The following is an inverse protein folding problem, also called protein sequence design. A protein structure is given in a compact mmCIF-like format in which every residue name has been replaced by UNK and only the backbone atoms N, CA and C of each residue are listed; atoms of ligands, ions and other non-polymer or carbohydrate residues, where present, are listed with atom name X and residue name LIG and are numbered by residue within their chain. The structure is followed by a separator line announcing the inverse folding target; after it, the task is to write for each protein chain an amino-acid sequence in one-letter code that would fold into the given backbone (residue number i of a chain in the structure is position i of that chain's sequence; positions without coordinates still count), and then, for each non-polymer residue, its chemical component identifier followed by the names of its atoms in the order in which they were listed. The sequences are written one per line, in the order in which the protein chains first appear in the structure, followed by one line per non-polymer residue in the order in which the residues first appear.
data_IF_182740576333
#
_entry.id   IF_182740576333
#
_cell.length_a   1.000
_cell.length_b   1.000
_cell.length_c   1.000
_cell.angle_alpha   90.00
_cell.angle_beta   90.00
_cell.angle_gamma   90.00
#
_symmetry.space_group_name_H-M   'P 1'
#
loop_
_entity.id
_entity.type
_entity.pdbx_description
1 polymer ?
#
# COMPACT_ATOMS: atom_id res chain seq x y z
N UNK A 1 -3.90 -14.12 15.60
CA UNK A 1 -4.62 -12.68 14.99
C UNK A 1 -4.02 -11.58 14.24
N UNK A 2 -4.15 -11.63 13.07
CA UNK A 2 -3.88 -10.31 12.52
C UNK A 2 -4.52 -9.00 12.60
N UNK A 3 -3.86 -8.04 13.06
CA UNK A 3 -4.23 -6.87 13.59
C UNK A 3 -5.10 -5.94 12.14
N UNK A 4 -6.09 -5.52 12.50
CA UNK A 4 -6.65 -4.19 11.55
C UNK A 4 -6.53 -2.86 11.90
N UNK A 5 -6.40 -2.06 10.91
CA UNK A 5 -6.23 -0.66 11.21
C UNK A 5 -6.90 -0.50 9.72
N UNK A 6 -8.03 1.28 10.07
CA UNK A 6 -7.99 1.94 8.72
C UNK A 6 -8.10 3.21 8.83
N UNK A 7 -7.38 4.03 8.22
CA UNK A 7 -7.40 5.52 8.36
C UNK A 7 -7.86 6.22 7.19
N UNK A 8 -8.18 7.59 7.47
CA UNK A 8 -8.82 8.29 6.18
C UNK A 8 -8.01 9.36 6.11
N UNK A 9 -7.34 10.03 4.71
CA UNK A 9 -7.14 11.23 4.46
C UNK A 9 -7.69 12.24 3.54
N UNK A 10 -7.90 13.79 3.05
CA UNK A 10 -8.58 14.18 2.39
C UNK A 10 -6.83 14.54 1.15
N UNK A 11 -6.74 14.99 0.29
CA UNK A 11 -5.89 14.46 -1.00
C UNK A 11 -6.36 15.71 -1.87
N UNK A 12 -5.84 16.45 -2.51
CA UNK A 12 -6.22 17.54 -3.55
C UNK A 12 -5.92 17.02 -5.00
N UNK A 13 -6.65 16.09 -5.22
CA UNK A 13 -6.48 15.74 -6.61
C UNK A 13 -7.65 14.34 -6.93
N UNK A 14 -7.90 14.60 -8.17
CA UNK A 14 -8.84 13.47 -8.49
C UNK A 14 -8.83 12.33 -8.14
N UNK A 15 -10.37 11.59 -7.64
CA UNK A 15 -9.76 9.80 -7.07
C UNK A 15 -9.05 9.01 -8.56
N UNK A 16 -9.65 9.34 -9.87
CA UNK A 16 -8.54 8.66 -10.93
C UNK A 16 -6.95 9.05 -10.56
N UNK A 17 -6.80 10.33 -10.87
CA UNK A 17 -5.08 10.67 -10.05
C UNK A 17 -4.26 9.80 -9.06
N UNK A 18 -5.35 9.87 -7.84
CA UNK A 18 -4.89 9.19 -6.71
C UNK A 18 -5.12 7.62 -6.89
N UNK A 19 -5.76 6.77 -7.91
CA UNK A 19 -5.62 5.65 -8.45
C UNK A 19 -4.27 5.46 -9.17
N UNK A 20 -4.54 6.20 -9.79
CA UNK A 20 -3.71 6.43 -10.86
C UNK A 20 -1.97 6.27 -10.14
N UNK A 21 -1.55 7.00 -9.12
CA UNK A 21 -0.55 6.41 -8.79
C UNK A 21 -0.47 5.12 -7.96
N UNK A 22 -1.57 5.31 -6.91
CA UNK A 22 -1.67 3.88 -6.17
C UNK A 22 -1.45 3.01 -7.09
N UNK A 23 -1.82 2.50 -8.06
CA UNK A 23 -2.04 1.63 -9.33
C UNK A 23 -0.41 1.46 -9.62
N UNK A 24 0.12 2.11 -10.19
CA UNK A 24 1.39 2.72 -10.53
C UNK A 24 2.46 2.09 -9.74
N UNK A 25 2.60 0.92 -9.86
CA UNK A 25 3.45 0.23 -8.56
C UNK A 25 4.67 0.18 -8.57
N UNK A 26 5.53 -0.48 -10.02
CA UNK A 26 6.61 -0.40 -10.24
C UNK A 26 7.46 0.91 -10.36
N UNK A 27 6.59 2.29 -9.99
CA UNK A 27 7.33 3.36 -9.43
C UNK A 27 7.61 3.69 -8.07
N UNK A 28 6.90 3.13 -7.59
CA UNK A 28 6.66 3.25 -5.71
C UNK A 28 8.48 2.95 -5.10
N UNK A 29 9.20 3.07 -5.70
CA UNK A 29 10.89 3.11 -5.05
C UNK A 29 10.92 4.80 -5.18
N UNK A 30 10.20 5.38 -6.38
CA UNK A 30 10.54 6.49 -6.49
C UNK A 30 10.01 7.66 -5.23
N UNK A 31 8.70 6.70 -4.75
CA UNK A 31 8.69 7.82 -3.73
C UNK A 31 8.43 7.44 -2.36
N UNK A 32 8.25 5.94 -2.56
CA UNK A 32 8.10 5.16 -1.30
C UNK A 32 9.30 5.06 -0.61
N UNK A 33 9.78 5.52 0.34
CA UNK A 33 11.34 5.53 1.02
C UNK A 33 12.05 4.11 1.21
N UNK A 34 10.88 3.82 2.18
CA UNK A 34 11.28 2.16 2.61
C UNK A 34 11.01 1.31 1.18
N UNK A 35 10.55 1.24 0.13
CA UNK A 35 10.51 0.60 -0.72
C UNK A 35 12.01 0.19 -1.52
N UNK A 36 12.52 -0.59 -1.54
CA UNK A 36 14.05 -0.86 -2.28
C UNK A 36 13.50 -1.41 -3.72
N UNK A 37 13.18 -2.31 -3.98
CA UNK A 37 12.98 -3.05 -5.01
C UNK A 37 11.73 -3.47 -5.58
N UNK A 38 11.54 -3.93 -6.83
CA UNK A 38 10.32 -4.24 -7.33
C UNK A 38 10.30 -5.02 -8.59
N UNK A 39 10.11 -6.24 -8.38
CA UNK A 39 9.77 -7.27 -8.98
C UNK A 39 8.55 -7.79 -9.74
N UNK A 40 7.89 -7.48 -11.05
CA UNK A 40 6.29 -7.71 -11.09
C UNK A 40 6.82 -8.98 -11.90
N UNK A 41 6.14 -10.12 -11.08
CA UNK A 41 5.99 -11.77 -11.43
C UNK A 41 5.21 -12.16 -12.48
N UNK A 42 4.04 -11.34 -12.68
CA UNK A 42 2.80 -11.74 -13.37
C UNK A 42 2.20 -10.03 -13.43
N UNK A 43 1.34 -10.22 -15.17
CA UNK A 43 0.42 -9.27 -15.32
C UNK A 43 -0.65 -9.74 -15.97
N UNK A 44 -1.46 -8.36 -15.90
CA UNK A 44 -2.76 -9.45 -16.15
C UNK A 44 -3.07 -9.00 -18.34
N UNK A 45 -3.96 -9.28 -18.63
CA UNK A 45 -4.10 -9.31 -20.02
C UNK A 45 -3.98 -7.94 -20.32
N UNK A 46 -3.87 -6.56 -19.12
CA UNK A 46 -4.01 -5.26 -19.75
C UNK A 46 -2.86 -4.58 -19.54
N UNK A 47 -2.20 -5.74 -18.85
CA UNK A 47 -0.60 -5.10 -18.44
C UNK A 47 -0.39 -4.62 -17.13
N UNK A 48 -1.55 -4.98 -16.63
CA UNK A 48 -1.54 -4.06 -14.97
C UNK A 48 -0.38 -5.10 -13.90
N UNK A 49 0.36 -5.06 -13.17
CA UNK A 49 1.33 -5.89 -12.44
C UNK A 49 0.25 -6.41 -11.12
N UNK A 50 -0.16 -7.39 -11.37
CA UNK A 50 -1.11 -8.71 -10.62
C UNK A 50 -0.17 -9.52 -9.48
N UNK A 51 0.72 -9.38 -9.82
CA UNK A 51 1.88 -10.17 -8.86
C UNK A 51 3.20 -9.61 -8.60
N UNK A 52 3.71 -9.07 -7.52
CA UNK A 52 4.46 -8.53 -7.32
C UNK A 52 5.42 -8.71 -6.09
N UNK A 53 6.67 -9.10 -6.07
CA UNK A 53 7.70 -9.15 -5.24
C UNK A 53 8.69 -7.75 -4.32
N UNK A 54 8.32 -7.32 -3.59
CA UNK A 54 8.63 -6.47 -3.21
C UNK A 54 10.14 -6.36 -1.85
N UNK A 55 11.22 -5.48 -2.00
CA UNK A 55 12.21 -5.65 -0.92
C UNK A 55 11.92 -4.02 -0.35
N UNK A 56 12.10 -4.33 0.74
CA UNK A 56 11.94 -3.03 1.69
C UNK A 56 12.11 -3.35 2.99
N UNK A 57 12.60 -2.13 3.53
CA UNK A 57 13.50 -1.80 5.18
C UNK A 57 12.49 -1.48 5.91
N UNK A 58 12.19 -2.54 6.55
CA UNK A 58 11.76 -2.54 8.18
C UNK A 58 12.55 -3.41 9.28
N UNK A 59 11.85 -2.49 10.47
CA UNK A 59 12.64 -2.90 11.78
C UNK A 59 14.44 -3.06 11.61
N UNK A 60 14.89 -2.51 11.24
CA UNK A 60 16.38 -2.20 10.90
C UNK A 60 17.07 -3.71 9.90
N UNK A 61 16.19 -3.94 8.91
CA UNK A 61 16.60 -4.94 8.08
C UNK A 61 15.91 -5.05 6.87
N UNK A 62 16.16 -6.00 5.99
CA UNK A 62 15.70 -6.04 4.50
C UNK A 62 14.45 -7.04 4.71
N UNK A 63 13.24 -6.86 4.05
CA UNK A 63 11.97 -7.80 4.02
C UNK A 63 12.03 -7.98 2.82
N UNK A 64 11.27 -9.17 2.27
CA UNK A 64 10.71 -9.69 1.07
C UNK A 64 9.57 -10.26 1.62
N UNK A 65 8.49 -9.55 0.68
CA UNK A 65 7.12 -10.03 0.81
C UNK A 65 6.77 -9.99 -0.81
N UNK A 66 5.84 -11.08 -0.98
CA UNK A 66 4.84 -10.79 -2.78
C UNK A 66 3.58 -10.58 -2.86
N UNK A 67 2.83 -9.54 -2.93
CA UNK A 67 1.28 -9.52 -3.02
C UNK A 67 0.74 -9.42 -4.49
N UNK A 68 -0.38 -9.98 -4.31
CA UNK A 68 -1.09 -9.99 -5.38
C UNK A 68 -2.43 -9.11 -5.57
N UNK A 69 -2.41 -8.79 -6.23
CA UNK A 69 -3.32 -7.07 -6.47
C UNK A 69 -4.35 -7.23 -7.57
N UNK A 70 -5.74 -6.81 -6.78
CA UNK A 70 -6.84 -6.67 -7.34
C UNK A 70 -7.60 -5.51 -8.49
N UNK A 71 -7.57 -5.71 -9.32
CA UNK A 71 -8.17 -4.36 -10.01
C UNK A 71 -9.81 -4.29 -10.72
N UNK A 72 -9.99 -5.49 -10.05
CA UNK A 72 -11.63 -5.63 -10.69
C UNK A 72 -12.35 -4.89 -10.39
N UNK A 73 -12.08 -3.37 -8.71
CA UNK A 73 -12.94 -2.87 -9.08
C UNK A 73 -12.88 -1.36 -9.13
N UNK A 74 -11.15 -1.62 -9.96
CA UNK A 74 -10.14 0.06 -10.53
C UNK A 74 -11.73 0.54 -11.65
N UNK A 75 -11.46 1.99 -11.06
CA UNK A 75 -10.75 3.06 -10.48
C UNK A 75 -10.68 3.65 -9.08
N UNK A 76 -12.41 2.93 -8.16
CA UNK A 76 -12.49 2.92 -7.00
C UNK A 76 -11.88 2.16 -5.62
N UNK A 77 -11.03 1.57 -6.05
CA UNK A 77 -10.73 0.54 -5.02
C UNK A 77 -9.20 0.02 -5.53
N UNK A 78 -8.58 -0.56 -4.87
CA UNK A 78 -7.41 -1.25 -5.08
C UNK A 78 -7.01 -1.84 -4.06
N UNK A 79 -7.20 -3.27 -4.29
CA UNK A 79 -6.89 -3.98 -2.82
C UNK A 79 -5.68 -5.18 -3.20
N UNK A 80 -5.02 -5.70 -2.62
CA UNK A 80 -4.25 -6.71 -1.98
C UNK A 80 -3.89 -7.61 -0.83
N UNK A 81 -3.63 -9.06 -1.44
CA UNK A 81 -2.87 -10.34 -0.34
C UNK A 81 -1.77 -10.43 -0.48
N UNK A 82 -1.58 -10.65 0.58
CA UNK A 82 -0.42 -11.21 0.77
C UNK A 82 -0.22 -12.79 0.31
N UNK A 83 0.68 -13.49 -0.69
CA UNK A 83 0.99 -14.51 -1.00
C UNK A 83 2.11 -15.10 0.00
N UNK A 84 3.02 -14.28 -0.42
CA UNK A 84 4.33 -14.93 0.71
C UNK A 84 5.26 -13.55 1.12
N UNK A 85 5.52 -13.83 2.28
CA UNK A 85 6.84 -13.01 2.64
C UNK A 85 7.67 -14.20 3.64
N UNK A 86 8.58 -13.52 4.39
CA UNK A 86 9.90 -13.64 4.92
C UNK A 86 9.32 -13.35 6.86
N UNK A 87 8.72 -12.27 6.74
CA UNK A 87 8.99 -11.95 8.57
C UNK A 87 7.27 -11.56 8.30
N UNK A 88 6.66 -11.73 7.31
CA UNK A 88 5.15 -10.97 7.33
C UNK A 88 4.45 -12.22 7.29
N UNK A 89 3.48 -12.80 8.00
CA UNK A 89 2.34 -13.89 7.31
C UNK A 89 1.39 -13.59 6.76
N UNK A 90 0.91 -11.92 7.37
CA UNK A 90 -0.42 -11.35 6.41
C UNK A 90 0.21 -9.87 6.24
N UNK A 91 -0.38 -9.04 4.82
CA UNK A 91 -0.10 -7.77 4.89
C UNK A 91 -1.69 -7.74 3.39
N UNK A 92 -2.60 -7.53 3.67
CA UNK A 92 -3.82 -7.64 3.12
C UNK A 92 -4.34 -6.12 3.68
N UNK A 93 -4.52 -5.87 2.25
CA UNK A 93 -5.28 -4.27 2.43
C UNK A 93 -5.91 -3.78 1.33
N UNK A 94 -6.26 -2.46 1.08
CA UNK A 94 -7.05 -1.78 0.22
C UNK A 94 -6.68 -0.51 0.30
N UNK A 95 -6.70 0.10 -0.76
CA UNK A 95 -7.64 1.90 -1.21
C UNK A 95 -8.16 2.34 -1.48
N UNK A 96 -9.01 2.89 -0.88
CA UNK A 96 -10.45 3.19 -1.53
C UNK A 96 -10.53 4.95 -1.51
N UNK A 97 -10.78 4.88 -3.13
CA UNK A 97 -10.76 6.22 -3.81
C UNK A 97 -12.26 7.30 -4.11
N UNK A 98 -12.79 8.04 -2.88
CA UNK A 98 -14.23 8.52 -2.99
C UNK A 98 -14.10 9.91 -3.19
N UNK A 99 -14.65 10.75 -4.17
CA UNK A 99 -14.85 12.09 -4.43
C UNK A 99 -15.25 12.65 -2.66
N UNK A 100 -14.05 13.81 -3.03
CA UNK A 100 -14.11 14.46 -1.57
C UNK A 100 -14.79 15.81 -1.95
N UNK A 101 -14.10 16.78 -0.91
CA UNK A 101 -14.71 18.44 -1.10
C UNK A 101 -13.93 19.05 -2.29
N UNK A 102 -14.71 19.32 -3.14
CA UNK A 102 -14.30 20.14 -4.51
C UNK A 102 -14.01 19.21 -5.69
N UNK A 103 -12.81 19.55 -5.83
CA UNK A 103 -12.05 18.30 -6.91
C UNK A 103 -11.37 17.18 -6.29
N UNK A 104 -11.41 17.27 -4.76
CA UNK A 104 -10.46 16.32 -4.10
C UNK A 104 -10.57 14.84 -3.86
N UNK A 105 -10.06 14.12 -3.16
CA UNK A 105 -10.26 12.88 -3.07
C UNK A 105 -10.92 12.62 -1.07
N UNK A 106 -11.15 11.66 -1.09
CA UNK A 106 -11.24 10.91 0.09
C UNK A 106 -10.46 9.74 0.05
N UNK A 107 -9.12 9.72 0.83
CA UNK A 107 -9.26 7.84 0.16
C UNK A 107 -8.88 7.38 1.51
N UNK A 108 -9.08 6.26 1.49
CA UNK A 108 -9.66 5.24 2.92
C UNK A 108 -8.18 4.65 2.69
N UNK A 109 -7.67 3.81 3.93
CA UNK A 109 -6.45 2.99 3.59
C UNK A 109 -6.90 1.66 4.73
N UNK A 110 -7.03 0.68 4.41
CA UNK A 110 -7.29 -0.46 5.24
C UNK A 110 -6.36 -1.81 5.06
N UNK A 111 -5.83 -1.47 6.36
CA UNK A 111 -4.84 -2.85 6.39
C UNK A 111 -5.01 -4.11 7.64
N UNK A 112 -4.59 -5.13 7.33
CA UNK A 112 -4.73 -6.06 8.22
C UNK A 112 -3.14 -6.79 8.14
N UNK A 113 -2.34 -6.54 9.04
CA UNK A 113 -0.91 -7.23 9.00
C UNK A 113 -0.82 -7.92 10.32
N UNK A 114 0.18 -9.25 9.80
CA UNK A 114 0.59 -10.07 11.01
C UNK A 114 2.44 -9.81 10.75
N UNK A 115 2.81 -9.98 11.89
CA UNK A 115 4.15 -10.19 11.89
C UNK A 115 5.02 -11.53 12.44
N UNK A 116 5.49 -12.73 11.93
CA UNK A 116 6.25 -13.67 12.54
C UNK A 116 7.21 -13.74 13.58
N UNK A 117 7.42 -12.33 13.64
CA UNK A 117 8.66 -11.92 14.77
C UNK A 117 7.79 -11.95 16.05
N UNK A 118 8.80 -12.32 17.36
CA UNK A 118 8.00 -12.20 18.89
C UNK A 118 8.00 -11.20 19.51
N UNK A 119 7.68 -10.24 18.89
CA UNK A 119 7.96 -8.76 19.51
C UNK A 119 6.08 -8.66 20.34
N UNK A 120 6.40 -7.71 21.33
CA UNK A 120 5.45 -7.17 21.79
C UNK A 120 4.18 -6.85 21.41
N UNK A 121 2.58 -6.99 21.51
CA UNK A 121 1.25 -6.66 20.97
C UNK A 121 1.54 -5.13 20.15
N UNK A 122 2.00 -4.35 21.78
CA UNK A 122 2.08 -2.84 21.78
C UNK A 122 3.14 -2.55 20.26
N UNK A 123 4.08 -2.99 20.70
CA UNK A 123 5.38 -2.80 19.70
C UNK A 123 4.38 -3.38 17.82
N UNK A 124 3.84 -4.37 17.76
CA UNK A 124 3.12 -4.36 16.66
C UNK A 124 2.17 -3.87 15.69
N UNK A 125 1.23 -2.99 17.31
CA UNK A 125 0.73 -1.82 17.00
C UNK A 125 0.99 -0.75 16.59
N UNK A 126 2.44 -0.21 16.80
CA UNK A 126 3.27 0.88 16.96
C UNK A 126 3.47 1.05 15.44
N UNK A 127 4.20 -0.31 14.97
CA UNK A 127 4.80 -0.79 13.68
C UNK A 127 3.78 -0.27 12.82
N UNK A 128 2.47 -1.47 12.99
CA UNK A 128 1.19 -1.01 12.35
C UNK A 128 1.12 0.76 11.66
N UNK A 129 0.43 1.18 13.00
CA UNK A 129 0.52 2.48 12.97
C UNK A 129 1.28 3.30 12.01
N UNK A 130 2.59 3.33 12.00
CA UNK A 130 3.17 3.79 11.05
C UNK A 130 4.10 3.51 9.76
N UNK A 131 3.62 2.31 9.64
CA UNK A 131 3.60 1.66 8.39
C UNK A 131 2.12 2.17 7.70
N UNK A 132 1.15 2.78 8.36
CA UNK A 132 0.11 3.29 7.62
C UNK A 132 0.09 4.78 7.20
N UNK A 133 0.78 5.37 8.59
CA UNK A 133 0.79 6.65 8.17
C UNK A 133 2.01 6.93 7.52
N UNK A 134 2.83 6.42 7.29
CA UNK A 134 4.22 6.78 6.48
C UNK A 134 3.53 6.41 4.53
N UNK A 135 3.13 5.27 4.32
CA UNK A 135 2.12 5.31 3.33
C UNK A 135 1.32 6.23 2.79
N UNK A 136 0.22 6.76 3.72
CA UNK A 136 -0.49 7.81 3.18
C UNK A 136 0.51 9.01 3.35
N UNK A 137 1.08 9.12 3.49
CA UNK A 137 1.72 10.62 3.46
C UNK A 137 2.46 10.71 2.42
N UNK A 138 2.80 9.89 1.87
CA UNK A 138 4.30 9.41 1.25
C UNK A 138 3.40 9.29 -0.63
N UNK A 139 1.97 8.71 -0.21
CA UNK A 139 1.27 8.63 -1.29
C UNK A 139 0.40 10.03 -1.78
N UNK A 140 -0.08 10.83 -0.52
CA UNK A 140 -0.66 12.05 -0.57
C UNK A 140 0.75 13.46 -0.95
N UNK A 141 1.79 13.03 -0.76
CA UNK A 141 2.76 13.90 -1.35
C UNK A 141 3.09 13.68 -2.71
N UNK A 142 2.97 12.17 -3.46
CA UNK A 142 3.57 12.18 -4.19
C UNK A 142 1.80 12.86 -5.30
N UNK A 143 0.71 12.39 -5.01
CA UNK A 143 -0.27 12.76 -5.50
C UNK A 143 -0.63 13.95 -5.85
N UNK A 144 0.08 15.19 -4.81
CA UNK A 144 -0.40 16.38 -4.95
C UNK A 144 0.79 17.27 -5.26
N UNK A 145 2.17 16.60 -5.62
CA UNK A 145 3.10 17.34 -6.13
C UNK A 145 3.33 17.72 -7.73
N UNK A 146 2.32 16.32 -8.21
CA UNK A 146 2.21 16.49 -9.98
C UNK A 146 1.24 17.57 -10.35
N UNK A 147 0.87 18.42 -10.41
CA UNK A 147 -0.16 19.00 -10.92
C UNK A 147 -0.41 18.53 -12.52
#
# INVERSE_FOLDING_TARGET
MADQATEHMSVSASPERCFSVAADIERYPEWAADIKEIVVDERDDQGRPVLVTFRAAAFGRSTSYTLRYDFSEAPHVLSWKLTKGDITSKLDGSYVFDPGEGSGTRVTYHLEAELRVPIPGFIKMRAQSRIMSTAMRELKARVESSA
#
